data_IF_217105507888
#
_entry.id   IF_217105507888
#
_cell.length_a   1.000
_cell.length_b   1.000
_cell.length_c   1.000
_cell.angle_alpha   90.00
_cell.angle_beta   90.00
_cell.angle_gamma   90.00
#
_symmetry.space_group_name_H-M   'P 1'
#
loop_
_entity.id
_entity.type
_entity.pdbx_description
1 polymer ?
#
# COMPACT_ATOMS: atom_id res chain seq x y z
N UNK A 1 -14.91 16.80 2.73
CA UNK A 1 -15.06 16.92 4.53
C UNK A 1 -14.50 15.41 3.69
N UNK A 2 -13.96 15.06 4.43
CA UNK A 2 -12.79 13.77 4.88
C UNK A 2 -12.97 13.04 6.17
N UNK A 3 -13.56 11.64 5.39
CA UNK A 3 -14.15 10.47 6.86
C UNK A 3 -13.36 9.32 6.62
N UNK A 4 -13.23 8.65 7.69
CA UNK A 4 -12.41 7.19 7.83
C UNK A 4 -14.01 6.47 8.13
N UNK A 5 -13.37 5.42 7.42
CA UNK A 5 -14.59 4.89 6.77
C UNK A 5 -13.68 2.88 6.82
N UNK A 6 -13.96 2.69 7.98
CA UNK A 6 -13.49 0.87 8.05
C UNK A 6 -14.39 -0.25 7.67
N UNK A 7 -15.26 0.23 7.16
CA UNK A 7 -16.19 -0.82 6.12
C UNK A 7 -15.71 -1.51 5.14
N UNK A 8 -15.31 -2.17 4.14
CA UNK A 8 -15.21 -2.46 3.28
C UNK A 8 -16.46 -2.93 2.25
N UNK A 9 -16.32 -1.14 1.71
CA UNK A 9 -17.85 -1.15 0.86
C UNK A 9 -16.88 -0.45 -0.22
N UNK A 10 -17.73 -0.01 -1.10
CA UNK A 10 -17.51 0.76 -2.43
C UNK A 10 -17.39 2.41 -1.82
N UNK A 11 -16.38 3.25 -2.18
CA UNK A 11 -16.61 4.76 -1.47
C UNK A 11 -16.74 5.50 -2.43
N UNK A 12 -18.00 6.38 -1.91
CA UNK A 12 -19.01 7.14 -2.56
C UNK A 12 -17.87 8.60 -3.37
N UNK A 13 -16.62 8.31 -3.37
CA UNK A 13 -15.29 9.70 -3.73
C UNK A 13 -14.36 8.94 -3.36
N UNK A 14 -13.13 10.07 -3.90
CA UNK A 14 -11.94 9.96 -4.10
C UNK A 14 -11.72 8.98 -2.31
N UNK A 15 -10.86 7.95 -2.90
CA UNK A 15 -10.41 6.46 -1.74
C UNK A 15 -8.92 6.94 -1.54
N UNK A 16 -8.86 7.03 -0.17
CA UNK A 16 -7.93 6.71 0.12
C UNK A 16 -7.46 5.90 0.75
N UNK A 17 -6.33 4.99 0.12
CA UNK A 17 -6.03 3.79 0.55
C UNK A 17 -5.24 3.70 1.73
N UNK A 18 -5.33 3.67 2.93
CA UNK A 18 -3.82 3.98 3.88
C UNK A 18 -3.37 2.49 4.39
N UNK A 19 -2.00 2.08 3.92
CA UNK A 19 -1.65 1.02 4.30
C UNK A 19 -0.16 1.69 4.44
N UNK A 20 0.85 0.85 5.75
CA UNK A 20 1.95 1.02 5.63
C UNK A 20 3.29 -0.27 5.54
N UNK A 21 2.32 -1.60 5.99
CA UNK A 21 3.42 -2.28 6.04
C UNK A 21 2.79 -3.36 5.36
N UNK A 22 3.97 -4.26 4.95
CA UNK A 22 4.93 -3.58 4.27
C UNK A 22 4.87 -3.27 2.72
N UNK A 23 3.41 -3.37 2.07
CA UNK A 23 3.53 -3.34 0.57
C UNK A 23 3.51 -2.10 -0.05
N UNK A 24 2.55 -1.12 1.03
CA UNK A 24 2.17 0.39 1.15
C UNK A 24 3.03 1.16 0.95
N UNK A 25 3.80 0.99 2.05
CA UNK A 25 6.10 2.01 1.73
C UNK A 25 6.77 1.07 0.93
N UNK A 26 6.67 -0.05 0.10
CA UNK A 26 7.05 -0.54 -0.67
C UNK A 26 6.79 0.15 -2.17
N UNK A 27 5.88 -0.16 -2.32
CA UNK A 27 5.07 0.58 -3.81
C UNK A 27 5.19 2.01 -3.37
N UNK A 28 5.15 2.63 -2.37
CA UNK A 28 5.84 4.39 -2.54
C UNK A 28 7.12 4.33 -3.15
N UNK A 29 8.16 3.61 -2.28
CA UNK A 29 9.40 3.51 -2.57
C UNK A 29 9.89 3.33 -4.24
N UNK A 30 9.17 2.43 -4.62
CA UNK A 30 9.15 1.57 -6.25
C UNK A 30 9.64 2.79 -6.96
N UNK A 31 8.36 3.61 -6.60
CA UNK A 31 7.66 4.39 -7.56
C UNK A 31 8.47 5.30 -7.33
N UNK A 32 8.88 5.78 -6.78
CA UNK A 32 9.79 7.37 -6.15
C UNK A 32 11.05 7.05 -6.87
N UNK A 33 11.77 5.67 -7.04
CA UNK A 33 13.03 5.34 -7.52
C UNK A 33 12.91 5.39 -9.01
N UNK A 34 11.72 5.67 -9.53
CA UNK A 34 11.26 5.61 -10.77
C UNK A 34 10.66 4.49 -11.14
N UNK A 35 10.38 3.18 -10.85
CA UNK A 35 9.53 2.42 -11.37
C UNK A 35 7.96 3.13 -11.93
N UNK A 36 7.73 2.65 -13.36
CA UNK A 36 7.25 2.95 -14.39
C UNK A 36 5.93 2.90 -13.99
N UNK A 37 5.50 1.63 -13.02
CA UNK A 37 4.26 1.27 -12.71
C UNK A 37 4.50 0.43 -11.56
N UNK A 38 3.86 -0.07 -10.61
CA UNK A 38 3.63 -1.29 -9.98
C UNK A 38 2.38 -1.83 -9.70
N UNK A 39 2.03 -3.24 -9.84
CA UNK A 39 1.02 -4.12 -9.57
C UNK A 39 1.35 -4.75 -7.92
N UNK A 40 0.15 -4.58 -7.63
CA UNK A 40 -0.32 -5.45 -6.23
C UNK A 40 -0.89 -6.67 -6.39
N UNK A 41 -0.38 -7.83 -6.55
CA UNK A 41 -1.43 -8.67 -6.75
C UNK A 41 -1.84 -10.08 -5.83
N UNK A 42 -2.44 -11.20 -5.64
CA UNK A 42 -3.37 -11.28 -4.64
C UNK A 42 -2.51 -13.15 -4.40
N UNK A 43 -1.72 -13.15 -5.14
CA UNK A 43 -0.90 -14.19 -4.96
C UNK A 43 0.22 -14.84 -6.06
N UNK A 44 1.22 -15.60 -5.86
CA UNK A 44 2.53 -16.01 -6.92
C UNK A 44 1.90 -16.35 -8.13
N UNK A 45 0.72 -16.89 -8.35
CA UNK A 45 0.45 -17.49 -9.85
C UNK A 45 0.33 -16.44 -10.59
N UNK A 46 -0.66 -15.46 -9.97
CA UNK A 46 -0.96 -13.74 -10.87
C UNK A 46 0.26 -13.37 -11.25
N UNK A 47 1.09 -13.21 -10.10
CA UNK A 47 1.96 -12.48 -10.41
C UNK A 47 3.15 -12.85 -11.81
N UNK A 48 3.11 -14.35 -11.63
CA UNK A 48 3.95 -15.12 -12.49
C UNK A 48 3.52 -14.52 -13.90
N UNK A 49 1.75 -14.81 -13.80
CA UNK A 49 1.18 -14.38 -15.35
C UNK A 49 1.27 -13.13 -15.51
N UNK A 50 1.20 -12.41 -14.99
CA UNK A 50 1.56 -10.60 -15.26
C UNK A 50 2.80 -10.37 -15.44
N UNK A 51 3.89 -10.99 -15.11
CA UNK A 51 5.24 -10.95 -15.70
C UNK A 51 5.38 -11.56 -17.01
N UNK A 52 5.12 -12.44 -17.28
CA UNK A 52 4.78 -13.19 -18.70
C UNK A 52 4.02 -11.98 -19.62
N UNK A 53 3.48 -11.73 -19.22
CA UNK A 53 2.63 -10.16 -19.86
C UNK A 53 3.70 -8.97 -20.30
N UNK A 54 4.21 -8.78 -19.22
CA UNK A 54 4.71 -7.48 -19.13
C UNK A 54 6.14 -7.99 -19.53
N UNK A 55 7.09 -8.74 -19.68
CA UNK A 55 8.27 -9.06 -20.41
C UNK A 55 9.19 -8.44 -19.10
N UNK A 56 10.84 -8.74 -19.90
CA UNK A 56 11.48 -8.14 -19.17
C UNK A 56 12.03 -7.49 -18.22
N UNK A 57 11.11 -6.53 -18.49
CA UNK A 57 11.29 -5.37 -16.99
C UNK A 57 10.43 -5.33 -16.34
N UNK A 58 9.71 -6.72 -15.94
CA UNK A 58 9.01 -7.41 -14.87
C UNK A 58 9.55 -7.39 -13.66
N UNK A 59 9.96 -6.46 -12.14
CA UNK A 59 10.30 -7.26 -11.29
C UNK A 59 9.73 -7.55 -10.18
N UNK A 60 9.85 -9.22 -10.21
CA UNK A 60 8.55 -9.89 -9.18
C UNK A 60 9.62 -9.63 -7.92
N UNK A 61 8.45 -9.67 -6.85
CA UNK A 61 8.37 -9.06 -5.46
C UNK A 61 7.84 -9.94 -4.84
N UNK A 62 8.24 -10.33 -3.79
CA UNK A 62 7.58 -11.26 -3.27
C UNK A 62 7.57 -12.25 -1.93
N UNK A 63 7.01 -12.60 -1.17
CA UNK A 63 7.67 -13.57 0.31
C UNK A 63 6.95 -14.80 0.56
N UNK A 64 7.33 -15.35 1.30
CA UNK A 64 6.98 -16.56 2.67
C UNK A 64 7.69 -16.38 3.45
N UNK A 65 7.13 -16.57 4.82
CA UNK A 65 8.02 -16.31 5.78
C UNK A 65 9.44 -15.88 6.13
N UNK A 66 9.41 -14.45 5.18
CA UNK A 66 10.36 -13.76 5.03
C UNK A 66 11.50 -14.41 4.20
N UNK A 67 11.28 -15.22 3.51
CA UNK A 67 11.70 -15.28 1.70
C UNK A 67 11.74 -15.10 0.81
N UNK A 68 12.22 -14.88 -0.16
CA UNK A 68 11.94 -14.70 -1.43
C UNK A 68 11.35 -16.02 -1.96
N UNK A 69 10.08 -15.55 -2.58
CA UNK A 69 9.33 -16.75 -3.59
C UNK A 69 10.11 -17.01 -4.51
N UNK A 70 10.54 -18.54 -4.60
CA UNK A 70 11.07 -19.28 -5.63
C UNK A 70 10.97 -18.49 -7.32
N UNK A 71 11.94 -18.42 -7.82
CA UNK A 71 11.85 -17.50 -8.81
C UNK A 71 11.27 -16.12 -9.51
N UNK A 72 11.42 -15.56 -7.82
CA UNK A 72 11.02 -13.99 -7.27
C UNK A 72 12.59 -13.23 -7.46
N UNK A 73 12.29 -11.82 -7.79
CA UNK A 73 13.53 -11.49 -7.83
C UNK A 73 14.21 -10.86 -6.39
N UNK A 74 13.02 -10.84 -5.42
CA UNK A 74 13.41 -10.26 -4.36
C UNK A 74 11.98 -10.35 -3.22
N UNK A 75 12.02 -10.13 -1.76
CA UNK A 75 11.11 -10.14 -0.92
C UNK A 75 10.51 -8.88 -1.14
N UNK A 76 9.68 -8.23 -0.18
CA UNK A 76 8.95 -7.16 0.35
C UNK A 76 9.87 -6.47 0.99
N UNK A 77 10.90 -6.17 0.62
CA UNK A 77 11.96 -5.26 1.65
C UNK A 77 12.05 -3.79 1.19
N UNK A 78 11.95 -2.98 2.13
CA UNK A 78 12.08 -1.48 1.63
C UNK A 78 14.16 -1.24 1.74
N UNK A 79 14.78 -2.27 2.33
CA UNK A 79 16.36 -2.21 2.97
C UNK A 79 16.79 -2.65 1.80
N UNK A 80 16.34 -3.43 1.40
CA UNK A 80 17.20 -4.61 -0.22
C UNK A 80 16.83 -4.04 -1.33
N UNK A 81 15.60 -3.23 -1.53
CA UNK A 81 15.68 -2.22 -2.96
C UNK A 81 16.11 -0.52 -2.87
N UNK A 82 16.94 -0.31 -1.49
CA UNK A 82 16.92 1.01 -0.73
C UNK A 82 18.03 1.72 -2.63
N UNK A 83 17.69 2.69 -2.87
CA UNK A 83 18.87 3.20 -3.82
C UNK A 83 18.98 2.51 -5.20
N UNK A 84 18.10 1.82 -5.38
CA UNK A 84 17.85 0.96 -6.95
C UNK A 84 17.29 2.40 -7.89
N UNK A 85 18.07 1.99 -9.16
CA UNK A 85 17.36 2.85 -10.06
C UNK A 85 16.54 1.69 -11.15
N UNK A 86 15.10 2.20 -10.15
CA UNK A 86 14.09 1.52 -11.40
C UNK A 86 13.43 1.92 -12.29
N UNK A 87 14.04 2.97 -12.92
CA UNK A 87 13.79 3.58 -14.38
C UNK A 87 13.34 2.42 -15.36
N UNK A 88 12.45 2.58 -15.69
CA UNK A 88 11.94 1.31 -17.27
C UNK A 88 11.44 0.61 -16.24
N UNK A 89 11.45 -0.21 -15.39
CA UNK A 89 10.84 -1.36 -14.69
C UNK A 89 9.18 -1.36 -14.05
N UNK A 90 8.47 -2.72 -14.37
CA UNK A 90 7.71 -2.49 -13.77
C UNK A 90 7.63 -3.40 -12.81
N UNK A 91 7.04 -3.05 -12.05
CA UNK A 91 6.77 -3.86 -10.24
C UNK A 91 6.18 -4.99 -10.10
N UNK A 92 5.72 -5.71 -9.35
CA UNK A 92 4.93 -7.12 -9.37
C UNK A 92 4.79 -7.34 -8.12
N UNK A 93 4.12 -6.77 -7.10
CA UNK A 93 4.07 -7.38 -5.58
C UNK A 93 3.15 -8.44 -5.42
N UNK A 94 3.62 -9.26 -4.58
CA UNK A 94 2.09 -10.13 -4.08
C UNK A 94 2.41 -9.97 -2.67
N UNK A 95 1.01 -8.92 -2.56
CA UNK A 95 0.78 -8.53 -1.17
C UNK A 95 -0.91 -8.99 -1.52
N UNK A 96 -1.56 -10.20 -1.01
CA UNK A 96 -2.86 -9.81 -0.99
C UNK A 96 -3.77 -9.47 0.34
N UNK A 97 -2.91 -9.05 1.30
CA UNK A 97 -3.72 -7.95 2.20
C UNK A 97 -4.29 -6.76 1.38
N UNK A 98 -3.21 -6.17 1.19
CA UNK A 98 -3.18 -4.77 0.06
C UNK A 98 -4.47 -4.91 -1.16
N UNK A 99 -4.32 -6.25 -1.55
CA UNK A 99 -4.95 -6.42 -2.82
C UNK A 99 -6.66 -7.02 -2.36
N UNK A 100 -6.60 -7.40 -1.69
CA UNK A 100 -8.31 -7.86 -0.93
C UNK A 100 -8.33 -6.26 0.01
N UNK A 101 -7.80 -4.97 0.24
CA UNK A 101 -8.53 -3.85 0.98
C UNK A 101 -9.12 -2.72 -0.21
N UNK A 102 -9.24 -3.49 -1.59
CA UNK A 102 -9.51 -2.89 -2.64
C UNK A 102 -10.88 -3.19 -3.25
N UNK A 103 -12.02 -3.05 -3.64
CA UNK A 103 -13.11 -3.31 -4.21
C UNK A 103 -13.22 -3.03 -5.96
N UNK A 104 -13.74 -4.05 -6.50
CA UNK A 104 -13.75 -3.80 -8.13
C UNK A 104 -14.67 -2.89 -8.16
N UNK A 105 -14.12 -1.78 -9.39
CA UNK A 105 -14.99 -0.66 -9.80
C UNK A 105 -14.73 0.57 -8.65
N UNK A 106 -14.04 0.43 -7.80
CA UNK A 106 -13.30 1.43 -7.06
C UNK A 106 -12.22 2.22 -8.13
N UNK A 107 -12.11 3.37 -8.85
CA UNK A 107 -11.59 3.83 -10.03
C UNK A 107 -10.67 5.06 -9.40
N UNK A 108 -11.02 6.11 -8.41
CA UNK A 108 -9.90 6.91 -8.21
C UNK A 108 -9.44 6.43 -6.70
N UNK A 109 -8.22 5.83 -6.62
CA UNK A 109 -7.83 5.42 -5.19
C UNK A 109 -6.39 5.77 -5.37
N UNK A 110 -6.10 6.48 -4.03
CA UNK A 110 -4.50 6.95 -3.56
C UNK A 110 -4.20 5.97 -2.60
N UNK A 111 -2.77 5.60 -2.91
CA UNK A 111 -1.79 4.74 -1.34
C UNK A 111 -1.21 5.63 -0.55
N UNK A 112 -1.70 5.72 0.49
CA UNK A 112 -0.59 6.37 1.48
C UNK A 112 -0.39 6.03 2.42
N UNK A 113 1.37 6.29 3.10
CA UNK A 113 1.68 5.40 4.00
C UNK A 113 1.83 6.56 4.87
N UNK A 114 3.22 6.35 5.66
CA UNK A 114 3.95 7.55 6.44
C UNK A 114 4.76 7.90 5.20
N UNK A 115 5.68 6.75 4.58
CA UNK A 115 6.77 7.54 3.97
C UNK A 115 6.25 8.45 2.74
N UNK A 116 5.10 8.32 2.52
CA UNK A 116 4.35 9.52 1.11
C UNK A 116 3.51 10.35 1.91
N UNK A 117 3.19 10.34 3.17
CA UNK A 117 2.34 11.30 3.74
C UNK A 117 2.73 12.70 3.66
N UNK A 118 3.71 13.51 3.37
CA UNK A 118 4.03 14.92 2.53
C UNK A 118 3.38 15.24 1.51
N UNK A 119 3.89 14.29 0.60
CA UNK A 119 3.53 14.24 -1.05
C UNK A 119 2.11 14.62 -0.60
N UNK A 120 1.07 13.01 -0.27
CA UNK A 120 -0.27 12.85 -0.14
C UNK A 120 -1.55 14.10 0.38
N UNK A 121 -0.66 14.72 1.60
CA UNK A 121 -1.62 16.18 2.26
C UNK A 121 -1.53 16.95 1.46
N UNK A 122 -0.32 17.56 0.53
CA UNK A 122 0.12 18.61 -0.24
C UNK A 122 -0.93 18.32 -1.71
N UNK A 123 -0.97 17.24 -2.09
CA UNK A 123 -2.03 16.70 -3.05
C UNK A 123 -3.54 16.39 -3.26
N UNK A 124 -3.54 15.74 -2.10
CA UNK A 124 -5.07 15.37 -1.62
C UNK A 124 -5.99 16.09 -0.95
N UNK A 125 -5.02 17.73 -0.31
CA UNK A 125 -5.95 18.56 0.08
C UNK A 125 -7.08 19.24 -0.63
N UNK A 126 -6.95 19.78 -2.13
CA UNK A 126 -8.16 19.96 -3.10
C UNK A 126 -9.05 19.07 -2.94
N UNK A 127 -8.77 17.87 -3.32
CA UNK A 127 -10.46 17.60 -3.57
C UNK A 127 -11.09 17.09 -2.45
N UNK A 128 -12.54 16.96 -2.78
CA UNK A 128 -13.48 17.28 -1.75
C UNK A 128 -14.38 15.15 -1.87
N UNK A 129 -15.02 15.05 -0.62
CA UNK A 129 -15.47 13.71 -0.74
C UNK A 129 -14.47 12.82 -0.22
N UNK A 130 -12.91 13.00 0.47
CA UNK A 130 -11.84 12.18 0.35
C UNK A 130 -12.54 11.40 1.43
N UNK A 131 -11.99 9.62 1.39
CA UNK A 131 -13.05 8.84 2.32
C UNK A 131 -11.39 8.08 2.22
N UNK A 132 -10.87 7.58 3.79
CA UNK A 132 -9.51 7.32 4.23
C UNK A 132 -10.07 5.69 4.97
N UNK A 133 -9.28 4.33 3.97
CA UNK A 133 -9.89 3.58 4.10
C UNK A 133 -8.71 2.71 4.77
N UNK A 134 -8.64 2.27 6.22
CA UNK A 134 -7.07 1.37 6.88
C UNK A 134 -6.99 0.31 5.43
N UNK A 135 -6.05 -0.01 5.53
CA UNK A 135 -6.22 -1.57 4.91
C UNK A 135 -6.18 -2.28 5.94
N UNK A 136 -6.54 -3.80 5.45
CA UNK A 136 -6.69 -4.95 6.25
C UNK A 136 -8.03 -5.41 5.88
N UNK A 137 -8.15 -7.20 5.90
CA UNK A 137 -9.26 -7.29 5.65
C UNK A 137 -9.17 -8.96 6.35
N UNK A 138 -10.46 -9.08 6.95
CA UNK A 138 -11.45 -8.15 7.08
C UNK A 138 -11.46 -7.41 8.64
N UNK A 139 -10.22 -7.02 8.84
CA UNK A 139 -10.26 -6.07 10.25
C UNK A 139 -8.79 -4.81 9.48
N UNK A 140 -8.84 -4.22 9.89
CA UNK A 140 -7.96 -2.81 9.68
C UNK A 140 -7.12 -3.45 10.38
N UNK A 141 -5.63 -3.06 9.75
CA UNK A 141 -4.46 -3.27 10.62
C UNK A 141 -3.94 -2.13 11.35
N UNK A 142 -3.68 -2.28 12.55
CA UNK A 142 -3.36 -1.09 13.67
C UNK A 142 -2.43 0.10 13.36
N UNK A 143 -1.33 -0.24 12.45
CA UNK A 143 -0.24 0.60 11.77
C UNK A 143 -1.56 1.71 10.96
N UNK A 144 -2.30 0.73 9.69
CA UNK A 144 -3.30 1.29 9.31
C UNK A 144 -4.02 2.28 9.23
N UNK A 145 -4.80 1.85 10.75
CA UNK A 145 -5.73 2.87 11.57
C UNK A 145 -5.31 4.37 12.12
N UNK A 146 -4.09 3.70 12.54
CA UNK A 146 -2.98 5.39 13.50
C UNK A 146 -2.49 6.41 12.21
N UNK A 147 -2.36 5.44 11.01
CA UNK A 147 -1.65 6.15 9.88
C UNK A 147 -2.90 7.35 9.36
N UNK A 148 -4.20 6.50 9.09
CA UNK A 148 -5.44 7.01 8.90
C UNK A 148 -5.98 8.19 9.78
N UNK A 149 -6.06 7.94 11.19
CA UNK A 149 -5.84 9.20 12.40
C UNK A 149 -4.50 10.35 12.01
N UNK A 150 -3.60 10.06 12.13
CA UNK A 150 -2.37 11.05 11.31
C UNK A 150 -3.04 11.71 9.99
N UNK A 151 -3.19 11.05 8.96
CA UNK A 151 -3.74 11.77 7.67
C UNK A 151 -4.79 12.75 7.72
N UNK A 152 -6.14 11.91 8.62
CA UNK A 152 -7.13 12.90 8.95
C UNK A 152 -7.17 13.83 9.12
N UNK A 153 -6.02 14.11 10.34
CA UNK A 153 -5.74 15.25 11.23
C UNK A 153 -5.17 16.02 10.50
N UNK A 154 -4.18 16.12 9.23
CA UNK A 154 -3.51 16.78 8.56
C UNK A 154 -5.05 16.98 7.54
N UNK A 155 -5.16 16.71 6.95
CA UNK A 155 -6.24 16.98 5.29
C UNK A 155 -7.28 17.28 6.25
N UNK A 156 -7.87 17.42 7.56
CA UNK A 156 -9.42 17.91 7.77
C UNK A 156 -9.00 17.65 9.13
N UNK A 157 -8.43 18.95 9.88
CA UNK A 157 -7.88 19.19 10.84
C UNK A 157 -9.41 19.60 12.15
N UNK A 158 -10.51 19.46 11.91
CA UNK A 158 -11.65 19.80 12.20
C UNK A 158 -12.78 18.75 11.80
N UNK A 159 -12.41 17.43 11.59
CA UNK A 159 -13.22 16.51 11.31
C UNK A 159 -13.72 15.79 12.46
N UNK A 160 -14.94 15.68 12.67
CA UNK A 160 -15.55 14.62 14.04
C UNK A 160 -14.62 13.57 13.85
N UNK A 161 -14.76 13.23 15.18
CA UNK A 161 -13.93 12.46 16.29
C UNK A 161 -14.44 10.90 15.69
N UNK A 162 -12.90 10.64 14.88
CA UNK A 162 -12.95 8.82 14.21
C UNK A 162 -12.42 7.84 15.34
N UNK A 163 -12.74 6.92 15.10
CA UNK A 163 -12.01 5.64 16.08
C UNK A 163 -10.40 6.05 15.36
N UNK A 164 -10.11 6.06 14.05
CA UNK A 164 -8.61 6.44 13.87
C UNK A 164 -7.74 7.73 14.27
N UNK A 165 -8.52 8.55 14.85
CA UNK A 165 -8.18 9.95 15.65
C UNK A 165 -8.35 9.80 16.97
N UNK A 166 -8.48 8.77 17.29
CA UNK A 166 -8.80 8.61 18.84
C UNK A 166 -7.40 7.29 19.27
N UNK A 167 -7.50 6.63 18.44
CA UNK A 167 -6.05 5.22 18.07
C UNK A 167 -4.78 6.10 18.05
N UNK A 168 -4.49 7.63 17.17
CA UNK A 168 -3.85 8.72 17.58
C UNK A 168 -3.09 9.24 18.37
N UNK A 169 -4.29 9.18 19.56
CA UNK A 169 -3.89 10.34 20.52
C UNK A 169 -3.44 9.15 21.73
N UNK A 170 -3.63 7.75 21.59
CA UNK A 170 -3.20 6.73 22.19
C UNK A 170 -1.58 6.83 21.77
N UNK A 171 -1.43 7.01 20.62
CA UNK A 171 -0.05 7.18 19.53
C UNK A 171 0.26 8.56 19.63
N UNK A 172 1.05 8.93 20.60
CA UNK A 172 1.38 10.48 20.88
C UNK A 172 2.34 10.32 19.46
N UNK A 173 3.91 9.46 19.18
CA UNK A 173 4.08 9.01 18.16
C UNK A 173 3.57 8.11 17.13
N UNK A 174 3.08 8.65 15.95
CA UNK A 174 2.17 7.91 15.23
C UNK A 174 3.21 6.54 14.73
N UNK A 175 4.61 6.84 14.81
CA UNK A 175 5.81 5.92 14.10
C UNK A 175 5.66 4.67 15.43
N UNK A 176 5.38 4.94 16.65
CA UNK A 176 5.24 3.86 17.69
C UNK A 176 4.16 2.62 17.66
N UNK A 177 3.49 3.09 17.10
CA UNK A 177 1.80 2.29 16.62
C UNK A 177 2.75 1.28 15.80
N UNK A 178 4.04 1.20 14.65
CA UNK A 178 4.31 0.43 13.60
C UNK A 178 4.92 -0.84 14.58
N UNK A 179 5.86 -0.39 15.14
CA UNK A 179 6.84 -1.03 16.31
C UNK A 179 5.83 -1.48 17.29
N UNK A 180 4.67 -1.47 17.72
CA UNK A 180 3.32 -2.16 18.68
C UNK A 180 2.41 -3.00 18.16
N UNK A 181 2.13 -2.77 16.34
CA UNK A 181 1.26 -3.45 15.66
C UNK A 181 2.03 -5.07 15.26
N UNK A 182 0.65 -6.48 15.44
CA UNK A 182 0.90 -7.37 15.33
C UNK A 182 2.06 -7.69 13.86
N UNK A 183 2.05 -6.67 12.68
CA UNK A 183 3.00 -6.88 11.92
C UNK A 183 3.85 -6.33 11.81
N UNK A 184 4.12 -5.24 12.56
CA UNK A 184 6.13 -5.19 13.07
C UNK A 184 6.01 -5.52 14.19
N UNK A 185 5.48 -6.20 14.91
CA UNK A 185 6.36 -7.21 16.08
C UNK A 185 6.73 -8.62 15.26
N UNK A 186 6.10 -9.00 14.00
CA UNK A 186 5.93 -10.16 13.04
C UNK A 186 7.54 -9.81 12.48
N UNK A 187 7.69 -8.36 12.23
CA UNK A 187 9.17 -8.46 11.11
C UNK A 187 10.28 -8.03 12.23
N UNK A 188 10.33 -7.69 13.49
CA UNK A 188 10.72 -7.52 14.39
C UNK A 188 11.37 -9.04 14.85
N UNK A 189 10.88 -9.80 15.13
CA UNK A 189 10.79 -11.26 15.32
C UNK A 189 11.67 -12.39 14.23
N UNK A 190 11.41 -11.66 13.23
CA UNK A 190 12.23 -12.09 12.10
C UNK A 190 13.71 -11.28 11.76
N UNK A 191 13.83 -10.76 12.62
CA UNK A 191 15.03 -9.61 13.12
C UNK A 191 15.31 -8.73 11.47
N UNK A 192 14.23 -8.24 10.92
CA UNK A 192 14.00 -6.88 10.30
C UNK A 192 13.82 -5.92 10.82
N UNK A 193 14.14 -5.23 11.87
CA UNK A 193 14.04 -4.05 12.48
C UNK A 193 13.83 -2.93 11.63
N UNK A 194 15.14 -3.04 10.53
CA UNK A 194 15.62 -2.11 9.81
C UNK A 194 14.25 -1.79 9.01
N UNK A 195 13.28 -2.92 8.47
CA UNK A 195 12.37 -2.31 7.72
C UNK A 195 11.08 -1.47 8.20
N UNK A 196 11.36 -1.64 9.95
CA UNK A 196 10.31 -0.69 10.72
C UNK A 196 11.06 0.90 10.59
N UNK A 197 11.76 0.53 10.80
CA UNK A 197 12.44 1.92 10.90
C UNK A 197 12.35 2.92 9.45
N UNK A 198 12.77 2.46 8.29
CA UNK A 198 12.61 2.79 6.77
C UNK A 198 11.13 3.08 6.63
N UNK A 199 9.87 1.97 7.09
CA UNK A 199 8.54 2.43 7.10
C UNK A 199 8.15 3.23 7.67
N UNK A 200 8.60 3.74 8.95
CA UNK A 200 8.34 5.04 9.89
C UNK A 200 8.83 5.79 9.48
N UNK A 201 9.57 6.32 8.32
CA UNK A 201 9.84 7.75 7.98
C UNK A 201 8.67 8.16 7.51
N UNK A 202 8.60 9.69 7.47
CA UNK A 202 7.20 10.70 7.05
C UNK A 202 7.66 10.86 6.32
N UNK A 203 6.90 11.05 5.05
CA UNK A 203 7.38 12.19 3.80
C UNK A 203 8.46 12.48 3.09
N UNK A 204 8.86 11.20 3.19
CA UNK A 204 10.63 10.95 2.65
C UNK A 204 10.48 10.55 0.98
N UNK A 205 8.93 9.96 0.72
CA UNK A 205 8.89 9.20 -0.73
C UNK A 205 8.28 11.01 -1.26
N UNK A 206 8.19 11.33 -2.72
CA UNK A 206 7.67 12.50 -3.61
C UNK A 206 6.41 12.41 -3.96
N UNK A 207 6.16 10.95 -4.48
CA UNK A 207 5.03 10.66 -5.12
C UNK A 207 3.92 9.40 -4.31
N UNK A 208 2.96 9.83 -5.18
CA UNK A 208 1.64 9.05 -4.45
C UNK A 208 1.55 8.19 -5.39
N UNK A 209 0.91 7.07 -5.14
CA UNK A 209 0.98 5.89 -5.38
C UNK A 209 -0.60 6.11 -5.79
N UNK A 210 -1.29 6.13 -7.24
CA UNK A 210 -2.44 6.44 -7.54
C UNK A 210 -3.20 5.04 -8.79
N UNK A 211 -4.07 4.64 -8.57
CA UNK A 211 -4.73 3.58 -9.18
C UNK A 211 -5.22 4.10 -10.49
N UNK A 212 -4.16 3.35 -11.75
CA UNK A 212 -4.28 3.71 -12.75
C UNK A 212 -5.09 2.55 -13.80
N UNK A 213 -5.62 1.69 -12.96
CA UNK A 213 -6.36 -0.20 -13.96
C UNK A 213 -6.57 -1.09 -13.00
N UNK A 214 -6.81 -2.49 -13.85
CA UNK A 214 -7.06 -3.39 -12.82
C UNK A 214 -7.46 -4.13 -14.12
N UNK A 215 -6.25 -5.14 -13.74
CA UNK A 215 -5.97 -6.65 -14.93
C UNK A 215 -7.26 -7.75 -14.46
N UNK A 216 -7.97 -8.42 -14.82
CA UNK A 216 -9.13 -9.31 -14.28
C UNK A 216 -8.35 -10.80 -15.26
N UNK A 217 -8.04 -11.50 -14.22
CA UNK A 217 -7.81 -13.14 -14.19
C UNK A 217 -8.96 -14.23 -14.12
N UNK A 218 -9.61 -14.16 -15.47
CA UNK A 218 -10.69 -15.39 -14.59
C UNK A 218 -10.60 -16.64 -14.43
N UNK A 219 -10.78 -17.26 -13.85
CA UNK A 219 -10.83 -18.90 -12.84
C UNK A 219 -10.23 -19.78 -14.09
N UNK A 220 -11.06 -19.91 -15.13
CA UNK A 220 -11.46 -20.54 -15.95
C UNK A 220 -10.68 -20.36 -17.38
N UNK A 221 -9.85 -19.61 -17.81
CA UNK A 221 -8.63 -19.27 -18.66
C UNK A 221 -7.23 -19.58 -18.20
N UNK A 222 -7.16 -19.08 -16.57
CA UNK A 222 -5.70 -19.34 -15.84
C UNK A 222 -5.61 -20.61 -15.13
N UNK A 223 -6.71 -21.61 -14.84
CA UNK A 223 -6.75 -22.06 -13.83
C UNK A 223 -6.71 -22.00 -12.64
N UNK A 224 -7.20 -21.18 -12.09
CA UNK A 224 -6.85 -20.54 -10.89
C UNK A 224 -8.71 -21.12 -10.14
N UNK A 225 -8.62 -21.34 -8.56
CA UNK A 225 -9.21 -21.53 -7.79
C UNK A 225 -10.50 -20.79 -7.81
N UNK A 226 -10.35 -19.32 -8.30
CA UNK A 226 -11.33 -18.30 -8.17
C UNK A 226 -10.90 -17.25 -9.13
N UNK A 227 -11.79 -16.45 -9.46
CA UNK A 227 -11.42 -15.16 -10.52
C UNK A 227 -10.59 -14.37 -9.42
N UNK A 228 -9.67 -13.74 -10.20
CA UNK A 228 -8.68 -12.66 -9.52
C UNK A 228 -8.23 -11.21 -10.34
N UNK A 229 -8.05 -10.00 -9.47
CA UNK A 229 -7.79 -9.09 -10.07
C UNK A 229 -6.33 -9.10 -9.15
N UNK A 230 -5.73 -8.16 -10.45
CA UNK A 230 -4.16 -7.48 -10.41
C UNK A 230 -4.62 -6.02 -10.59
N UNK A 231 -4.26 -4.97 -9.25
CA UNK A 231 -4.01 -3.98 -9.36
C UNK A 231 -2.78 -3.32 -9.75
N UNK A 232 -3.18 -1.54 -10.72
CA UNK A 232 -2.07 -1.02 -11.26
C UNK A 232 -1.65 0.13 -10.38
N UNK A 233 -0.65 0.65 -10.09
CA UNK A 233 -0.53 1.88 -9.63
C UNK A 233 0.67 2.27 -10.32
N UNK A 234 0.60 4.03 -10.84
CA UNK A 234 0.78 4.48 -11.28
C UNK A 234 2.01 5.83 -9.90
N UNK A 235 2.66 6.47 -10.24
CA UNK A 235 3.18 7.89 -9.81
C UNK A 235 1.93 8.87 -9.83
N UNK A 236 1.71 9.49 -9.13
CA UNK A 236 0.82 10.50 -9.54
C UNK A 236 1.30 11.82 -8.73
N UNK A 237 1.55 12.85 -9.63
CA UNK A 237 2.27 13.94 -9.01
C UNK A 237 1.15 15.61 -8.77
N UNK A 238 -0.09 15.30 -9.42
CA UNK A 238 -0.96 16.21 -9.01
C UNK A 238 -1.56 16.72 -10.64
#
# INVERSE_FOLDING_TARGET
MCRVDLCLRPAPGPLVLVEVLPAGSLLSQLLAQGAEEAWVTPGPKVARLLAEELGKEALLLGEVEGFPLEGFHGRLSLVELEGLNLKGKRAILVAPTLNASLLPGEEEVYLVGFRNAKAAWELLRPLKGLVLRPAGAPEPLLSAMVAAGFLQKKLAPHAPLSLASALLRAFPDPQEALFQSPEGQALHKEGRTEELARASLIGVDPVVPRLAGVRFFPKWEYGLTQDRYAQRFVPWNG
#
